data_IF_925630368249
#
_entry.id   IF_925630368249
#
_cell.length_a   1.000
_cell.length_b   1.000
_cell.length_c   1.000
_cell.angle_alpha   90.00
_cell.angle_beta   90.00
_cell.angle_gamma   90.00
#
_symmetry.space_group_name_H-M   'P 1'
#
loop_
_entity.id
_entity.type
_entity.pdbx_description
1 polymer ?
#
# COMPACT_ATOMS: atom_id res chain seq x y z
N UNK A 1 11.73 15.42 6.46
CA UNK A 1 10.14 15.17 6.63
C UNK A 1 9.05 16.11 5.77
N UNK A 2 9.59 15.99 4.29
CA UNK A 2 8.78 17.40 3.61
C UNK A 2 7.00 16.89 3.29
N UNK A 3 6.52 17.83 4.03
CA UNK A 3 4.57 17.20 3.92
C UNK A 3 4.32 18.19 2.50
N UNK A 4 4.44 17.39 2.08
CA UNK A 4 4.07 17.83 0.50
C UNK A 4 2.39 18.06 0.98
N UNK A 5 2.25 18.94 0.98
CA UNK A 5 0.05 19.47 1.04
C UNK A 5 0.63 19.68 -0.80
N UNK A 6 -0.53 19.23 -0.93
CA UNK A 6 -0.82 19.58 -2.36
C UNK A 6 -1.28 20.84 -2.45
N UNK A 7 -0.24 21.63 -3.04
CA UNK A 7 -0.33 22.93 -3.78
C UNK A 7 -0.89 23.04 -5.12
N UNK A 8 -1.44 24.73 -5.36
CA UNK A 8 -2.41 24.42 -6.70
C UNK A 8 -1.07 24.50 -8.26
N UNK A 9 -0.01 24.07 -7.69
CA UNK A 9 1.23 24.58 -8.52
C UNK A 9 0.85 22.70 -9.21
N UNK A 10 0.44 21.89 -8.34
CA UNK A 10 0.68 20.11 -8.61
C UNK A 10 -0.65 20.15 -9.90
N UNK A 11 -1.61 21.14 -9.83
CA UNK A 11 -2.79 20.69 -10.68
C UNK A 11 -2.79 21.30 -12.02
N UNK A 12 -1.65 22.36 -12.15
CA UNK A 12 -1.67 23.66 -13.34
C UNK A 12 -0.30 22.86 -14.21
N UNK A 13 0.50 21.63 -13.44
CA UNK A 13 1.50 21.04 -14.28
C UNK A 13 0.89 20.49 -15.38
N UNK A 14 1.34 19.98 -16.42
CA UNK A 14 1.28 19.19 -17.45
C UNK A 14 1.86 17.45 -16.97
N UNK A 15 2.40 17.79 -15.90
CA UNK A 15 2.92 16.23 -15.25
C UNK A 15 1.79 15.78 -14.26
N UNK A 16 1.55 14.92 -14.89
CA UNK A 16 0.35 13.87 -14.60
C UNK A 16 0.92 12.53 -13.27
N UNK A 17 2.22 13.03 -13.01
CA UNK A 17 2.93 12.40 -11.64
C UNK A 17 2.62 13.16 -10.29
N UNK A 18 1.64 12.19 -9.19
CA UNK A 18 1.96 12.21 -7.52
C UNK A 18 2.81 11.71 -7.30
N UNK A 19 4.09 12.66 -7.21
CA UNK A 19 5.16 12.53 -6.07
C UNK A 19 4.90 12.29 -4.94
N UNK A 20 4.49 10.95 -4.77
CA UNK A 20 3.90 10.77 -3.43
C UNK A 20 4.38 9.54 -3.03
N UNK A 21 5.00 9.68 -1.21
CA UNK A 21 5.38 7.83 -1.07
C UNK A 21 4.45 6.54 -1.16
N UNK A 22 4.60 5.49 -1.30
CA UNK A 22 3.66 3.81 -1.39
C UNK A 22 2.84 4.42 -0.01
N UNK A 23 3.14 4.94 1.21
CA UNK A 23 2.55 5.15 2.54
C UNK A 23 1.49 6.32 2.62
N UNK A 24 1.84 7.02 1.88
CA UNK A 24 1.27 8.64 1.15
C UNK A 24 -0.06 7.94 0.62
N UNK A 25 0.39 7.06 -0.19
CA UNK A 25 -0.64 7.36 -1.16
C UNK A 25 -1.81 6.43 -1.09
N UNK A 26 -1.22 4.96 0.16
CA UNK A 26 -2.25 4.23 0.71
C UNK A 26 -3.33 4.81 1.85
N UNK A 27 -2.51 6.37 2.38
CA UNK A 27 -3.12 7.00 3.45
C UNK A 27 -4.02 7.81 2.35
N UNK A 28 -3.60 8.08 1.09
CA UNK A 28 -4.82 9.40 0.54
C UNK A 28 -5.58 7.92 0.07
N UNK A 29 -5.48 6.88 -0.27
CA UNK A 29 -6.97 6.11 -0.95
C UNK A 29 -7.86 5.76 0.08
N UNK A 30 -7.15 5.16 1.40
CA UNK A 30 -7.86 5.50 2.61
C UNK A 30 -9.17 7.20 2.75
N UNK A 31 -8.30 8.02 2.53
CA UNK A 31 -9.38 9.03 2.77
C UNK A 31 -10.33 9.28 2.00
N UNK A 32 -9.80 9.05 0.42
CA UNK A 32 -10.91 8.80 -0.89
C UNK A 32 -12.06 7.67 -0.58
N UNK A 33 -11.48 6.46 -0.08
CA UNK A 33 -12.19 5.70 0.65
C UNK A 33 -13.36 5.94 1.71
N UNK A 34 -12.89 7.18 2.54
CA UNK A 34 -14.17 7.61 3.29
C UNK A 34 -14.67 8.48 2.55
N UNK A 35 -15.08 9.39 1.55
CA UNK A 35 -15.06 10.35 0.78
C UNK A 35 -16.78 9.38 -0.38
N UNK A 36 -16.05 8.52 -0.42
CA UNK A 36 -17.26 7.93 -1.21
C UNK A 36 -18.20 7.47 -0.24
N UNK A 37 -18.05 7.62 1.27
CA UNK A 37 -19.20 7.13 1.75
C UNK A 37 -20.07 8.61 2.10
N UNK A 38 -19.64 9.60 2.19
CA UNK A 38 -20.07 10.59 2.22
C UNK A 38 -20.74 11.09 0.96
N UNK A 39 -21.52 10.71 -0.13
CA UNK A 39 -22.55 10.46 -1.52
C UNK A 39 -21.70 11.51 -2.01
N UNK A 40 -20.58 11.13 -2.96
CA UNK A 40 -19.97 12.01 -4.08
C UNK A 40 -20.93 11.30 -5.08
N UNK A 41 -21.42 12.40 -6.19
CA UNK A 41 -22.79 12.58 -7.17
C UNK A 41 -22.17 10.88 -7.86
N UNK A 42 -23.35 10.27 -7.80
CA UNK A 42 -23.07 8.61 -8.39
C UNK A 42 -23.84 8.57 -9.97
N UNK A 43 -24.01 9.91 -10.56
CA UNK A 43 -24.57 10.10 -11.68
C UNK A 43 -23.05 10.46 -12.66
N UNK A 44 -21.71 10.64 -12.21
CA UNK A 44 -20.58 10.75 -12.90
C UNK A 44 -19.91 9.58 -12.73
N UNK A 45 -19.60 9.11 -14.31
CA UNK A 45 -19.21 7.46 -14.60
C UNK A 45 -17.55 7.75 -13.81
N UNK A 46 -16.77 8.43 -13.76
CA UNK A 46 -15.45 9.12 -13.54
C UNK A 46 -15.39 8.31 -11.90
N UNK A 47 -16.49 9.31 -10.94
CA UNK A 47 -16.60 8.58 -9.83
C UNK A 47 -16.86 7.60 -9.74
N UNK A 48 -17.80 6.71 -10.44
CA UNK A 48 -18.07 5.29 -10.32
C UNK A 48 -16.95 4.19 -10.53
N UNK A 49 -15.69 5.02 -11.67
CA UNK A 49 -14.84 4.38 -11.72
C UNK A 49 -13.87 4.47 -11.11
N UNK A 50 -13.38 5.21 -10.63
CA UNK A 50 -12.49 5.51 -8.85
C UNK A 50 -13.03 4.48 -7.84
N UNK A 51 -14.51 4.68 -7.47
CA UNK A 51 -15.22 4.22 -6.66
C UNK A 51 -14.60 2.63 -6.50
N UNK A 52 -15.29 2.28 -7.56
CA UNK A 52 -14.46 0.28 -8.26
C UNK A 52 -13.12 -0.02 -8.41
N UNK A 53 -11.92 0.82 -8.18
CA UNK A 53 -10.58 1.15 -8.43
C UNK A 53 -10.22 0.60 -6.74
N UNK A 54 -11.23 1.49 -5.55
CA UNK A 54 -10.81 1.40 -4.42
C UNK A 54 -11.35 0.72 -3.96
N UNK A 55 -12.48 -0.13 -4.04
CA UNK A 55 -13.38 -1.22 -3.57
C UNK A 55 -12.20 -2.67 -4.28
N UNK A 56 -11.43 -2.81 -5.27
CA UNK A 56 -10.80 -3.85 -5.52
C UNK A 56 -9.09 -3.41 -4.62
N UNK A 57 -8.80 -2.14 -4.40
CA UNK A 57 -7.83 -2.22 -3.39
C UNK A 57 -7.96 -2.47 -2.44
N UNK A 58 -9.22 -2.44 -1.50
CA UNK A 58 -9.66 -2.56 -0.13
C UNK A 58 -9.57 -3.94 -0.23
N UNK A 59 -9.76 -4.91 -1.12
CA UNK A 59 -10.06 -6.13 -0.98
C UNK A 59 -8.62 -6.60 -1.18
N UNK A 60 -7.21 -6.37 -2.18
CA UNK A 60 -6.16 -6.52 -2.07
C UNK A 60 -5.42 -6.71 -0.76
N UNK A 61 -6.05 -5.26 0.11
CA UNK A 61 -4.84 -4.82 1.53
C UNK A 61 -5.88 -5.94 2.45
N UNK A 62 -6.73 -6.22 2.42
CA UNK A 62 -7.15 -7.04 3.31
C UNK A 62 -6.27 -8.23 4.21
N UNK A 63 -6.21 -8.22 5.35
CA UNK A 63 -5.21 -9.20 5.99
C UNK A 63 -5.65 -10.49 6.33
N UNK A 64 -7.01 -10.86 6.01
CA UNK A 64 -7.59 -11.95 5.65
C UNK A 64 -8.44 -12.11 4.81
N UNK A 65 -8.81 -13.32 3.73
CA UNK A 65 -9.27 -12.91 2.29
C UNK A 65 -9.90 -14.53 2.65
N UNK A 66 -11.27 -14.48 2.24
CA UNK A 66 -12.15 -16.10 1.75
C UNK A 66 -11.84 -16.23 0.37
N UNK A 67 -11.99 -17.09 -0.01
CA UNK A 67 -12.08 -17.83 -1.62
C UNK A 67 -13.28 -17.32 -2.64
N UNK A 68 -14.36 -17.37 -1.65
CA UNK A 68 -15.88 -16.88 -1.98
C UNK A 68 -14.98 -15.30 -2.59
N UNK A 69 -14.42 -14.49 -1.71
CA UNK A 69 -14.20 -13.06 -2.07
C UNK A 69 -12.80 -12.63 -3.33
N UNK A 70 -11.90 -13.62 -2.87
CA UNK A 70 -11.26 -13.63 -4.38
C UNK A 70 -11.91 -14.15 -5.23
N UNK A 71 -12.87 -15.24 -5.44
CA UNK A 71 -13.57 -14.85 -7.21
C UNK A 71 -14.24 -14.05 -7.19
N UNK A 72 -14.69 -12.97 -6.49
CA UNK A 72 -14.93 -11.71 -6.55
C UNK A 72 -14.62 -10.80 -7.19
N UNK A 73 -13.52 -10.57 -6.64
CA UNK A 73 -12.14 -9.34 -7.00
C UNK A 73 -11.71 -10.15 -8.55
N UNK A 74 -11.72 -11.22 -9.06
CA UNK A 74 -11.37 -11.07 -10.35
C UNK A 74 -12.21 -10.78 -11.54
N UNK A 75 -13.48 -10.62 -11.03
CA UNK A 75 -14.88 -10.72 -11.92
C UNK A 75 -14.40 -9.03 -11.75
N UNK A 76 -14.44 -7.90 -9.90
CA UNK A 76 -14.20 -6.90 -10.05
C UNK A 76 -12.91 -6.33 -11.18
N UNK A 77 -11.98 -7.32 -11.15
CA UNK A 77 -10.88 -6.37 -11.78
C UNK A 77 -10.80 -6.71 -13.13
N UNK A 78 -11.49 -7.68 -13.93
CA UNK A 78 -11.43 -8.05 -15.64
C UNK A 78 -12.54 -6.49 -15.87
N UNK A 79 -14.08 -6.47 -14.85
CA UNK A 79 -14.77 -5.24 -15.35
C UNK A 79 -14.33 -3.85 -15.19
N UNK A 80 -13.08 -3.60 -14.21
CA UNK A 80 -12.85 -2.41 -14.32
C UNK A 80 -11.84 -1.85 -15.30
N UNK A 81 -11.07 -3.04 -15.36
CA UNK A 81 -10.22 -3.27 -17.03
C UNK A 81 -10.79 -2.65 -17.96
N UNK A 82 -12.09 -3.50 -18.62
CA UNK A 82 -12.74 -2.82 -19.24
C UNK A 82 -13.44 -1.60 -19.63
N UNK A 83 -14.02 -1.21 -17.81
CA UNK A 83 -14.24 0.27 -18.14
C UNK A 83 -13.38 1.26 -18.14
N UNK A 84 -12.18 0.81 -17.55
CA UNK A 84 -10.78 1.59 -18.23
C UNK A 84 -10.70 1.86 -19.53
N UNK A 85 -11.57 0.54 -20.57
CA UNK A 85 -11.18 1.14 -22.47
C UNK A 85 -11.93 1.59 -22.71
N UNK A 86 -13.15 1.85 -22.02
CA UNK A 86 -14.83 2.14 -22.52
C UNK A 86 -14.93 3.82 -22.63
N UNK A 87 -13.48 4.48 -20.89
CA UNK A 87 -13.43 5.32 -20.68
C UNK A 87 -12.27 6.57 -21.32
N UNK A 88 -11.45 5.57 -21.64
CA UNK A 88 -9.93 6.39 -22.02
C UNK A 88 -9.46 5.19 -23.30
N UNK A 89 -10.07 5.31 -24.11
CA UNK A 89 -9.88 4.68 -25.43
C UNK A 89 -8.44 4.97 -26.26
N UNK A 90 -8.46 6.04 -26.15
CA UNK A 90 -6.98 6.23 -26.45
C UNK A 90 -5.54 6.11 -25.81
N UNK A 91 -5.80 5.47 -24.40
CA UNK A 91 -4.81 5.04 -23.60
C UNK A 91 -4.75 3.61 -23.61
N UNK A 92 -3.39 3.21 -23.77
CA UNK A 92 -3.04 1.33 -23.41
C UNK A 92 -3.06 1.27 -22.01
N UNK A 93 -3.16 0.03 -21.87
CA UNK A 93 -3.12 -0.84 -20.50
C UNK A 93 -1.98 -0.55 -19.86
N UNK A 94 -1.21 0.49 -18.71
CA UNK A 94 0.04 0.05 -18.36
C UNK A 94 0.54 -1.49 -18.06
N UNK A 95 1.56 -2.08 -17.99
CA UNK A 95 2.27 -2.82 -17.27
C UNK A 95 1.41 -3.03 -15.86
N UNK A 96 1.77 -2.58 -15.29
CA UNK A 96 0.98 -2.21 -13.87
C UNK A 96 -0.65 -2.86 -13.71
N UNK A 97 -0.97 -1.73 -14.18
CA UNK A 97 -2.82 -2.67 -14.77
C UNK A 97 -3.04 -4.27 -15.04
N UNK A 98 -2.32 -4.46 -15.87
CA UNK A 98 -2.08 -5.59 -16.31
C UNK A 98 -1.68 -6.78 -15.35
N UNK A 99 -0.99 -6.12 -14.42
CA UNK A 99 -0.70 -7.21 -12.98
C UNK A 99 -1.76 -7.47 -12.36
N UNK A 100 -2.65 -6.64 -12.41
CA UNK A 100 -3.82 -6.66 -11.50
C UNK A 100 -4.53 -8.45 -11.79
N UNK A 101 -4.57 -8.61 -13.22
CA UNK A 101 -5.10 -9.97 -13.56
C UNK A 101 -4.36 -10.72 -12.59
N UNK A 102 -3.15 -11.15 -12.18
CA UNK A 102 -2.75 -12.08 -12.04
C UNK A 102 -2.81 -12.03 -10.03
N UNK A 103 -3.27 -10.68 -9.95
CA UNK A 103 -3.10 -10.83 -8.35
C UNK A 103 -4.06 -12.07 -7.78
N UNK A 104 -4.93 -12.33 -7.97
CA UNK A 104 -6.20 -12.87 -7.49
C UNK A 104 -5.50 -14.46 -7.48
N UNK A 105 -4.83 -14.76 -8.75
CA UNK A 105 -3.56 -16.57 -8.63
C UNK A 105 -2.51 -16.09 -7.47
N UNK A 106 -2.15 -15.04 -6.86
CA UNK A 106 -0.63 -14.87 -6.51
C UNK A 106 -1.96 -14.86 -4.88
N UNK A 107 -3.11 -14.24 -4.97
CA UNK A 107 -3.32 -14.55 -3.11
C UNK A 107 -3.87 -16.09 -3.38
N UNK A 108 -4.26 -17.06 -3.90
CA UNK A 108 -4.36 -18.11 -3.89
C UNK A 108 -3.36 -19.11 -3.47
N UNK A 109 -2.52 -18.76 -4.49
CA UNK A 109 -1.11 -19.28 -3.83
C UNK A 109 -0.34 -19.32 -2.45
N UNK A 110 -0.26 -17.62 -2.24
CA UNK A 110 0.35 -16.59 -1.05
C UNK A 110 0.09 -16.63 -0.23
N UNK A 111 -1.16 -16.47 0.03
CA UNK A 111 -2.48 -16.03 0.80
C UNK A 111 -2.25 -14.27 0.98
N UNK A 112 -2.88 -13.66 1.71
CA UNK A 112 -3.14 -11.86 1.71
C UNK A 112 -2.04 -11.55 1.35
N UNK A 113 -2.01 -10.40 0.15
CA UNK A 113 -0.65 -9.98 -0.21
C UNK A 113 -0.11 -8.85 0.75
N UNK A 114 -0.49 -8.43 1.41
CA UNK A 114 0.02 -7.87 2.41
C UNK A 114 0.61 -8.40 3.38
N UNK A 115 0.96 -9.80 3.28
CA UNK A 115 1.82 -10.44 3.95
C UNK A 115 3.24 -11.01 3.14
N UNK A 116 2.91 -10.44 2.00
CA UNK A 116 3.76 -10.81 0.70
C UNK A 116 4.77 -9.26 0.33
N UNK A 117 3.71 -8.27 0.40
CA UNK A 117 4.32 -7.05 -0.05
C UNK A 117 5.82 -6.35 0.47
N UNK A 118 6.40 -5.58 -0.36
CA UNK A 118 8.12 -5.14 -0.17
C UNK A 118 8.05 -3.48 0.84
N UNK A 119 6.77 -3.43 0.87
CA UNK A 119 6.45 -2.08 2.19
C UNK A 119 7.07 -2.57 3.71
N UNK A 120 6.71 -3.82 4.07
CA UNK A 120 7.16 -3.79 5.37
C UNK A 120 8.67 -4.11 5.41
N UNK A 121 9.32 -4.91 4.24
CA UNK A 121 10.87 -5.08 3.63
C UNK A 121 11.49 -3.37 3.80
N UNK A 122 10.62 -2.51 3.03
CA UNK A 122 11.36 -1.07 3.02
C UNK A 122 11.20 -0.46 4.00
N UNK A 123 9.99 -0.62 5.18
CA UNK A 123 9.90 -0.19 6.55
C UNK A 123 11.11 -0.33 7.67
N UNK A 124 11.73 -2.07 7.42
CA UNK A 124 12.59 -2.32 8.21
C UNK A 124 13.76 -1.75 7.70
N UNK A 125 14.22 -1.36 6.27
CA UNK A 125 15.47 -1.01 5.86
C UNK A 125 15.31 0.25 6.25
N UNK A 126 14.49 1.05 6.47
CA UNK A 126 14.37 2.40 6.94
C UNK A 126 15.05 2.80 7.94
N UNK A 127 15.08 2.00 9.32
CA UNK A 127 15.82 1.87 10.49
C UNK A 127 17.18 1.60 10.82
N UNK A 128 17.69 1.05 9.33
CA UNK A 128 19.27 0.57 9.03
C UNK A 128 19.66 1.63 8.60
N UNK A 129 19.09 1.81 7.74
CA UNK A 129 19.67 3.42 6.71
C UNK A 129 19.68 4.38 7.89
N UNK A 130 18.74 4.94 8.94
CA UNK A 130 19.21 6.24 9.79
C UNK A 130 20.09 5.66 10.88
N UNK A 131 20.33 4.51 11.03
CA UNK A 131 21.24 3.59 11.90
C UNK A 131 22.70 3.80 11.63
N UNK A 132 22.98 3.27 10.28
CA UNK A 132 24.01 3.96 9.56
C UNK A 132 24.54 5.01 9.29
N UNK A 133 23.16 6.23 8.72
CA UNK A 133 24.03 7.29 9.39
C UNK A 133 24.25 8.55 10.45
N UNK A 134 24.15 7.39 11.64
CA UNK A 134 24.04 8.09 12.51
C UNK A 134 25.19 7.23 13.41
N UNK A 135 26.32 6.31 12.60
CA UNK A 135 26.89 5.26 13.32
C UNK A 135 28.52 6.04 12.94
N UNK A 136 29.15 6.33 13.94
CA UNK A 136 30.59 7.31 13.40
C UNK A 136 31.26 5.95 13.36
N UNK A 137 31.31 5.01 13.72
CA UNK A 137 31.83 3.97 14.04
C UNK A 137 32.12 3.21 12.07
N UNK A 138 33.04 3.31 11.61
CA UNK A 138 33.22 2.45 10.01
C UNK A 138 33.69 0.96 10.14
N UNK A 139 34.57 0.54 11.37
CA UNK A 139 35.14 -0.70 11.23
C UNK A 139 33.83 -1.91 12.08
N UNK A 140 33.84 -2.68 10.83
CA UNK A 140 32.62 -3.92 10.86
C UNK A 140 31.49 -3.22 11.65
N UNK A 141 30.89 -2.50 10.42
CA UNK A 141 29.73 -1.96 10.45
C UNK A 141 28.45 -2.57 10.53
N UNK A 142 28.71 -4.34 9.83
CA UNK A 142 27.66 -5.01 9.30
C UNK A 142 27.53 -5.23 10.93
N UNK A 143 28.50 -6.14 11.45
CA UNK A 143 28.18 -6.28 12.89
C UNK A 143 27.70 -5.14 14.23
N UNK A 144 27.77 -4.13 13.82
CA UNK A 144 27.18 -2.94 14.96
C UNK A 144 25.78 -2.97 14.16
N UNK A 145 25.46 -2.50 13.02
CA UNK A 145 24.04 -2.76 12.61
C UNK A 145 23.41 -4.08 13.21
N UNK A 146 23.59 -5.62 13.19
CA UNK A 146 23.34 -6.57 13.12
C UNK A 146 22.99 -6.53 14.84
N UNK A 147 24.24 -6.60 15.75
CA UNK A 147 23.87 -6.06 17.25
C UNK A 147 22.33 -4.98 17.12
N UNK A 148 22.45 -4.22 17.11
CA UNK A 148 21.53 -2.73 16.77
C UNK A 148 19.68 -3.54 16.53
N UNK A 149 19.99 -4.21 15.53
CA UNK A 149 18.77 -4.99 14.93
C UNK A 149 18.12 -5.77 15.66
N UNK A 150 19.14 -6.59 16.43
CA UNK A 150 18.41 -7.90 17.73
C UNK A 150 18.19 -7.01 18.61
N UNK A 151 19.28 -6.21 19.11
CA UNK A 151 18.62 -5.28 20.43
C UNK A 151 17.46 -4.57 20.33
N UNK A 152 17.15 -3.56 19.16
CA UNK A 152 15.90 -3.35 19.06
C UNK A 152 14.61 -4.06 18.84
N UNK A 153 14.82 -5.34 17.61
CA UNK A 153 13.70 -6.26 18.23
C UNK A 153 13.27 -7.36 19.29
N UNK A 154 14.50 -7.59 20.44
CA UNK A 154 14.32 -7.70 21.53
C UNK A 154 13.62 -6.53 22.03
N UNK A 155 13.88 -5.35 22.28
CA UNK A 155 13.35 -4.25 22.92
C UNK A 155 11.26 -4.52 22.89
N UNK A 156 11.18 -5.24 21.35
CA UNK A 156 9.76 -4.68 21.14
C UNK A 156 8.90 -6.25 21.87
N UNK A 157 9.84 -7.61 21.44
CA UNK A 157 9.10 -8.28 22.73
C UNK A 157 8.67 -8.30 23.89
N UNK A 158 9.63 -7.83 24.48
CA UNK A 158 9.21 -7.14 26.08
C UNK A 158 8.71 -6.63 25.94
N UNK A 159 8.18 -5.92 25.54
CA UNK A 159 6.85 -5.06 25.73
C UNK A 159 5.74 -5.44 25.28
N UNK A 160 5.59 -6.45 24.63
CA UNK A 160 4.77 -6.87 23.85
C UNK A 160 4.37 -8.41 24.96
N UNK A 161 5.23 -8.88 25.79
CA UNK A 161 5.37 -9.44 26.68
C UNK A 161 4.66 -8.89 28.19
N UNK A 162 5.09 -7.78 28.25
CA UNK A 162 4.24 -6.92 29.54
C UNK A 162 2.99 -6.99 29.59
N UNK A 163 2.51 -6.63 28.29
CA UNK A 163 1.13 -6.49 28.42
C UNK A 163 0.04 -7.92 28.33
N UNK A 164 1.10 -9.26 28.65
CA UNK A 164 -0.10 -10.82 28.88
C UNK A 164 0.14 -10.94 30.42
N UNK A 165 0.40 -10.08 31.21
CA UNK A 165 -0.04 -10.31 32.91
C UNK A 165 -0.95 -10.24 32.87
N UNK A 166 -1.69 -11.13 33.22
CA UNK A 166 -3.00 -10.88 33.97
C UNK A 166 -2.93 -10.60 35.34
N UNK A 167 -3.26 -9.47 36.05
CA UNK A 167 -3.53 -8.79 37.29
C UNK A 167 -3.89 -10.14 38.05
N UNK A 168 -3.20 -10.96 38.55
CA UNK A 168 -3.12 -11.84 39.88
C UNK A 168 -3.28 -11.38 41.39
#
# INVERSE_FOLDING_TARGET
MSTFLLTDNVFNSDDTSLRQSASSMIVFLKLLLLTEKLNCDRENEYVTFLSQFCEIVKLLMASVISVETVAMLKIMIESHLKKFKDLFPEKTIKAKQHYLVHLWNAIIRYGPLTQVWSMRYEGKHQFIKQRMSDNPNFKNVVKSLSERCVMYEASLNIESSTLYFPLT
#
